data_IF_907636662738
#
_entry.id   IF_907636662738
#
_cell.length_a   1.000
_cell.length_b   1.000
_cell.length_c   1.000
_cell.angle_alpha   90.00
_cell.angle_beta   90.00
_cell.angle_gamma   90.00
#
_symmetry.space_group_name_H-M   'P 1'
#
loop_
_entity.id
_entity.type
_entity.pdbx_description
1 polymer ?
#
# COMPACT_ATOMS: atom_id res chain seq x y z
N UNK A 1 7.22 14.51 -8.94
CA UNK A 1 8.21 14.76 -7.54
C UNK A 1 8.91 15.32 -6.91
N UNK A 2 8.39 16.37 -5.88
CA UNK A 2 9.18 17.34 -4.75
C UNK A 2 10.05 16.58 -3.92
N UNK A 3 11.11 17.38 -4.24
CA UNK A 3 12.62 16.98 -3.28
C UNK A 3 12.74 18.32 -2.01
N UNK A 4 13.25 17.16 -1.24
CA UNK A 4 13.41 18.49 0.38
C UNK A 4 14.51 17.76 0.89
N UNK A 5 15.07 18.24 1.56
CA UNK A 5 15.90 17.87 2.96
C UNK A 5 15.84 18.60 3.97
N UNK A 6 16.06 17.47 5.26
CA UNK A 6 15.92 18.08 6.52
C UNK A 6 16.91 17.13 6.94
N UNK A 7 17.15 17.75 8.55
CA UNK A 7 18.13 17.03 9.31
C UNK A 7 17.38 16.06 10.30
N UNK A 8 18.19 14.92 9.99
CA UNK A 8 17.38 13.81 11.60
C UNK A 8 18.82 12.82 11.58
N UNK A 9 18.80 13.05 13.37
CA UNK A 9 19.71 12.41 13.59
C UNK A 9 21.36 13.09 13.64
N UNK A 10 21.32 14.14 13.32
CA UNK A 10 22.63 15.03 13.05
C UNK A 10 22.70 14.60 11.61
N UNK A 11 22.31 13.92 10.47
CA UNK A 11 22.94 13.62 9.11
C UNK A 11 21.50 14.20 8.41
N UNK A 12 22.18 14.62 6.95
CA UNK A 12 20.97 14.62 5.90
C UNK A 12 19.93 13.39 5.50
N UNK A 13 18.84 13.95 5.93
CA UNK A 13 17.50 13.10 5.22
C UNK A 13 17.09 13.60 3.78
N UNK A 14 16.82 13.02 3.09
CA UNK A 14 16.51 12.78 1.39
C UNK A 14 14.99 12.53 1.41
N UNK A 15 14.05 13.72 1.60
CA UNK A 15 12.35 12.75 1.46
C UNK A 15 12.03 13.72 0.15
N UNK A 16 11.59 12.40 -0.71
CA UNK A 16 10.79 12.69 -2.02
C UNK A 16 9.69 12.36 -2.37
N UNK A 17 8.73 13.39 -2.53
CA UNK A 17 7.06 13.46 -2.11
C UNK A 17 6.99 13.54 -3.85
N UNK A 18 6.51 11.94 -3.96
CA UNK A 18 5.52 11.84 -5.77
C UNK A 18 4.08 12.65 -5.30
N UNK A 19 3.67 12.82 -6.93
CA UNK A 19 2.59 13.06 -6.54
C UNK A 19 1.62 12.22 -6.62
N UNK A 20 1.74 11.04 -7.12
CA UNK A 20 0.79 9.45 -7.14
C UNK A 20 2.05 8.21 -7.60
N UNK A 21 1.41 7.39 -7.76
CA UNK A 21 1.92 6.13 -8.05
C UNK A 21 2.30 5.80 -9.27
N UNK A 22 1.81 6.93 -10.63
CA UNK A 22 1.97 7.50 -11.35
C UNK A 22 3.22 7.57 -11.83
N UNK A 23 3.91 8.35 -11.11
CA UNK A 23 5.73 8.95 -11.34
C UNK A 23 6.61 7.82 -11.03
N UNK A 24 6.06 6.80 -9.99
CA UNK A 24 6.87 5.27 -10.04
C UNK A 24 7.21 4.63 -11.10
N UNK A 25 5.97 4.69 -11.52
CA UNK A 25 5.41 3.49 -12.74
C UNK A 25 6.17 4.46 -14.64
N UNK A 26 6.14 5.36 -14.38
CA UNK A 26 7.41 6.28 -15.17
C UNK A 26 8.82 6.16 -14.98
N UNK A 27 9.37 6.50 -13.80
CA UNK A 27 10.85 5.93 -13.19
C UNK A 27 10.97 4.20 -13.75
N UNK A 28 9.53 3.33 -13.78
CA UNK A 28 10.17 2.05 -14.54
C UNK A 28 10.38 2.06 -15.55
N UNK A 29 9.05 3.40 -16.48
CA UNK A 29 9.48 3.14 -17.89
C UNK A 29 10.63 3.37 -18.22
N UNK A 30 10.78 4.00 -17.38
CA UNK A 30 12.07 5.12 -18.34
C UNK A 30 13.44 4.36 -17.59
N UNK A 31 13.47 3.49 -17.02
CA UNK A 31 14.80 3.06 -16.77
C UNK A 31 16.01 1.98 -17.26
N UNK A 32 15.43 1.84 -18.29
CA UNK A 32 16.69 1.46 -19.35
C UNK A 32 17.23 2.49 -19.89
N UNK A 33 16.76 3.93 -20.41
CA UNK A 33 17.21 5.09 -20.91
C UNK A 33 18.43 5.64 -19.52
N UNK A 34 17.84 5.69 -18.23
CA UNK A 34 18.69 5.98 -17.49
C UNK A 34 19.44 5.08 -16.70
N UNK A 35 19.71 3.74 -17.12
CA UNK A 35 20.85 3.15 -17.27
C UNK A 35 21.67 3.56 -18.24
N UNK A 36 21.24 3.70 -19.57
CA UNK A 36 22.30 4.32 -20.37
C UNK A 36 23.06 5.22 -20.13
N UNK A 37 22.38 6.42 -19.90
CA UNK A 37 22.85 7.59 -19.38
C UNK A 37 23.85 7.62 -17.92
N UNK A 38 23.05 6.72 -16.92
CA UNK A 38 24.47 7.22 -15.98
C UNK A 38 25.61 6.02 -15.69
N UNK A 39 25.06 4.59 -16.69
CA UNK A 39 26.09 3.30 -17.04
C UNK A 39 25.45 2.36 -15.20
N UNK A 40 24.53 2.87 -14.91
CA UNK A 40 24.79 1.94 -14.03
C UNK A 40 24.07 0.48 -13.97
N UNK A 41 24.42 -0.43 -14.28
CA UNK A 41 24.24 -1.69 -13.85
C UNK A 41 23.38 -1.92 -12.88
N UNK A 42 21.95 -1.33 -13.13
CA UNK A 42 20.93 -1.20 -12.03
C UNK A 42 20.41 -2.60 -11.94
N UNK A 43 20.03 -2.62 -10.37
CA UNK A 43 19.31 -3.81 -10.07
C UNK A 43 17.96 -3.44 -10.01
N UNK A 44 17.29 -2.98 -10.62
CA UNK A 44 15.87 -2.81 -11.09
C UNK A 44 15.55 -3.82 -12.19
N UNK A 45 16.77 -3.50 -13.30
CA UNK A 45 16.56 -4.52 -14.83
C UNK A 45 17.24 -5.97 -14.59
N UNK A 46 17.60 -6.00 -13.68
CA UNK A 46 18.30 -7.37 -13.41
C UNK A 46 17.29 -8.42 -13.92
N UNK A 47 17.90 -9.48 -15.01
CA UNK A 47 17.26 -10.89 -15.57
C UNK A 47 17.53 -11.66 -14.78
N UNK A 48 18.52 -12.13 -14.38
CA UNK A 48 19.06 -13.30 -13.78
C UNK A 48 18.82 -13.72 -12.74
N UNK A 49 18.42 -12.87 -11.85
CA UNK A 49 17.80 -13.03 -10.49
C UNK A 49 15.77 -12.87 -10.07
N UNK A 50 15.65 -13.51 -11.72
CA UNK A 50 14.19 -12.82 -11.40
C UNK A 50 13.20 -13.52 -10.23
N UNK A 51 13.54 -14.60 -9.46
CA UNK A 51 12.90 -15.06 -9.13
C UNK A 51 12.75 -14.13 -7.27
N UNK A 52 14.13 -13.38 -7.40
CA UNK A 52 13.94 -12.42 -6.31
C UNK A 52 12.90 -10.96 -6.63
N UNK A 53 12.66 -10.67 -7.54
CA UNK A 53 11.68 -9.77 -7.93
C UNK A 53 10.13 -9.95 -8.19
N UNK A 54 10.38 -11.53 -8.61
CA UNK A 54 9.35 -12.39 -8.60
C UNK A 54 7.88 -11.66 -10.38
N UNK A 55 9.55 -11.53 -10.91
CA UNK A 55 9.15 -10.76 -12.79
C UNK A 55 10.53 -11.11 -12.99
N UNK A 56 10.57 -11.57 -14.00
CA UNK A 56 11.68 -11.73 -15.37
C UNK A 56 12.79 -10.37 -15.90
N UNK A 57 11.50 -9.38 -16.20
CA UNK A 57 12.04 -8.34 -17.22
C UNK A 57 11.29 -6.97 -16.41
N UNK A 58 11.85 -6.19 -16.70
CA UNK A 58 11.00 -4.81 -16.11
C UNK A 58 9.50 -4.04 -16.92
N UNK A 59 9.55 -4.59 -18.20
CA UNK A 59 8.54 -4.58 -18.59
C UNK A 59 6.93 -5.85 -17.95
N UNK A 60 7.68 -6.75 -17.62
CA UNK A 60 7.03 -7.78 -16.89
C UNK A 60 6.21 -7.10 -15.65
N UNK A 61 6.95 -5.97 -14.73
CA UNK A 61 6.69 -5.58 -13.47
C UNK A 61 5.68 -4.66 -14.01
N UNK A 62 6.26 -3.67 -15.25
CA UNK A 62 5.24 -2.88 -15.63
C UNK A 62 3.99 -3.54 -16.34
N UNK A 63 3.80 -4.52 -16.57
CA UNK A 63 2.43 -4.79 -17.56
C UNK A 63 1.57 -4.94 -15.47
N UNK A 64 2.01 -5.83 -14.68
CA UNK A 64 1.50 -6.08 -13.26
C UNK A 64 0.69 -4.59 -12.69
N UNK A 65 1.67 -3.27 -13.31
CA UNK A 65 1.51 -2.38 -12.50
C UNK A 65 0.40 -1.48 -13.16
N UNK A 66 0.15 -1.82 -14.28
CA UNK A 66 -1.23 -0.88 -15.42
C UNK A 66 -2.22 -1.68 -15.50
N UNK A 67 -2.07 -3.11 -15.15
CA UNK A 67 -3.63 -3.38 -16.18
C UNK A 67 -3.60 -5.06 -14.86
N UNK A 68 -2.83 -4.99 -13.81
CA UNK A 68 -3.19 -5.67 -12.22
C UNK A 68 -2.43 -7.01 -12.28
N UNK A 69 -2.56 -7.78 -11.29
CA UNK A 69 -2.13 -8.99 -11.27
C UNK A 69 -2.95 -9.73 -10.67
N UNK A 70 -3.53 -10.85 -11.60
CA UNK A 70 -4.70 -11.53 -11.17
C UNK A 70 -4.36 -12.48 -9.72
N UNK A 71 -3.28 -13.13 -9.33
CA UNK A 71 -2.86 -13.97 -8.75
C UNK A 71 -2.86 -13.39 -7.38
N UNK A 72 -2.06 -12.21 -7.21
CA UNK A 72 -1.87 -11.45 -6.03
C UNK A 72 -3.26 -10.52 -5.73
N UNK A 73 -4.12 -10.42 -6.47
CA UNK A 73 -5.70 -10.22 -6.49
C UNK A 73 -6.61 -11.75 -5.81
N UNK A 74 -6.48 -12.80 -6.18
CA UNK A 74 -6.78 -13.80 -5.15
C UNK A 74 -6.40 -14.10 -4.40
N UNK A 75 -4.97 -13.91 -4.05
CA UNK A 75 -4.64 -13.72 -2.81
C UNK A 75 -5.17 -12.92 -1.63
N UNK A 76 -4.97 -11.76 -2.15
CA UNK A 76 -6.03 -10.45 -1.54
C UNK A 76 -7.47 -11.18 -1.18
N UNK A 77 -8.30 -11.31 -2.16
CA UNK A 77 -9.53 -11.66 -1.55
C UNK A 77 -9.86 -12.96 -0.49
N UNK A 78 -8.82 -13.62 -0.68
CA UNK A 78 -8.65 -14.82 0.00
C UNK A 78 -8.41 -14.70 1.53
N UNK A 79 -7.15 -13.68 1.73
CA UNK A 79 -7.29 -13.12 3.12
C UNK A 79 -8.27 -12.81 3.79
N UNK A 80 -8.82 -11.47 3.04
CA UNK A 80 -9.98 -11.08 3.39
C UNK A 80 -11.22 -11.88 3.53
N UNK A 81 -11.28 -13.04 2.78
CA UNK A 81 -12.49 -14.04 3.68
C UNK A 81 -12.20 -15.02 4.29
N UNK A 82 -10.63 -14.83 4.47
CA UNK A 82 -10.53 -16.01 5.98
C UNK A 82 -11.16 -15.67 7.28
N UNK A 83 -10.67 -14.48 7.52
CA UNK A 83 -11.13 -13.43 8.94
C UNK A 83 -12.09 -13.14 9.10
N UNK A 84 -13.09 -13.77 8.73
CA UNK A 84 -14.50 -13.22 8.67
C UNK A 84 -14.75 -12.00 9.45
N UNK A 85 -14.38 -11.06 8.52
CA UNK A 85 -14.63 -9.39 8.67
C UNK A 85 -15.93 -8.90 9.75
N UNK A 86 -16.84 -9.59 9.39
CA UNK A 86 -18.19 -9.63 9.78
C UNK A 86 -18.39 -9.90 11.43
N UNK A 87 -16.82 -10.37 11.97
CA UNK A 87 -17.45 -10.68 13.10
C UNK A 87 -16.15 -10.03 13.90
N UNK A 88 -15.78 -8.99 13.23
CA UNK A 88 -14.69 -8.25 13.79
C UNK A 88 -14.94 -6.78 13.60
N UNK A 89 -16.30 -6.43 12.72
CA UNK A 89 -16.68 -5.55 12.37
C UNK A 89 -18.34 -5.20 13.14
N UNK A 90 -18.53 -3.97 13.59
CA UNK A 90 -19.40 -3.53 14.66
C UNK A 90 -20.23 -2.74 13.47
N UNK A 91 -21.06 -3.90 12.71
CA UNK A 91 -22.21 -3.21 11.75
C UNK A 91 -21.98 -2.98 10.58
N UNK A 92 -22.12 -3.59 9.66
CA UNK A 92 -22.33 -3.05 8.00
C UNK A 92 -23.85 -2.10 8.02
N UNK A 93 -23.34 -1.01 7.25
CA UNK A 93 -24.47 -0.24 6.77
C UNK A 93 -25.65 -1.31 6.13
N UNK A 94 -26.80 -1.06 6.58
CA UNK A 94 -27.58 -1.61 6.46
C UNK A 94 -28.32 -0.92 5.34
N UNK A 95 -28.69 -1.36 3.83
CA UNK A 95 -29.76 -0.69 2.29
C UNK A 95 -30.91 -0.97 3.25
N UNK A 96 -31.88 0.28 3.85
CA UNK A 96 -33.36 0.18 4.08
C UNK A 96 -34.17 0.47 2.97
N UNK A 97 -34.55 -0.44 2.50
CA UNK A 97 -35.47 -0.29 1.35
C UNK A 97 -37.11 -0.10 1.99
N UNK A 98 -37.32 1.19 1.78
CA UNK A 98 -39.36 1.15 2.27
C UNK A 98 -39.57 1.60 0.51
N UNK A 99 -41.06 1.32 0.94
CA UNK A 99 -42.27 1.91 -0.05
C UNK A 99 -42.26 3.41 0.19
N UNK A 100 -42.29 4.24 -0.85
CA UNK A 100 -42.86 5.36 -0.81
C UNK A 100 -43.83 5.89 -2.03
N UNK A 101 -43.38 7.57 -2.39
CA UNK A 101 -44.47 7.76 -3.59
C UNK A 101 -43.88 7.75 -4.93
N UNK A 102 -42.40 8.41 -4.84
CA UNK A 102 -41.34 8.04 -5.54
C UNK A 102 -39.93 7.11 -5.17
N UNK A 103 -39.49 7.08 -5.96
CA UNK A 103 -38.39 6.14 -5.45
C UNK A 103 -37.36 5.13 -7.03
N UNK A 104 -36.37 4.25 -6.63
CA UNK A 104 -35.01 3.95 -7.92
C UNK A 104 -35.93 2.73 -8.34
N UNK A 105 -36.84 2.24 -8.20
CA UNK A 105 -37.38 1.17 -8.71
C UNK A 105 -38.94 0.85 -8.14
N UNK A 106 -39.95 0.21 -9.36
CA UNK A 106 -41.45 -0.48 -8.68
C UNK A 106 -41.34 -1.04 -8.22
N UNK A 107 -42.44 -1.42 -7.16
CA UNK A 107 -42.70 -2.93 -6.80
C UNK A 107 -44.14 -2.62 -7.32
N UNK A 108 -43.64 -3.97 -8.18
CA UNK A 108 -45.04 -4.53 -9.42
C UNK A 108 -46.38 -4.52 -8.82
N UNK A 109 -45.95 -5.18 -7.50
CA UNK A 109 -46.79 -6.03 -6.84
C UNK A 109 -47.95 -4.91 -6.08
N UNK A 110 -47.42 -4.15 -5.75
CA UNK A 110 -47.90 -2.58 -5.07
C UNK A 110 -48.96 -1.85 -5.68
N UNK A 111 -47.82 -1.70 -7.23
CA UNK A 111 -48.75 -1.14 -8.00
C UNK A 111 -49.88 -1.57 -8.54
N UNK A 112 -49.74 -2.69 -8.95
CA UNK A 112 -50.99 -3.30 -9.38
C UNK A 112 -52.03 -3.54 -8.37
N UNK A 113 -51.75 -3.74 -7.11
CA UNK A 113 -52.73 -3.52 -5.86
C UNK A 113 -53.42 -2.48 -5.93
N UNK A 114 -53.34 -1.00 -6.27
CA UNK A 114 -53.11 0.25 -6.29
C UNK A 114 -52.72 0.83 -5.28
N UNK A 115 -51.84 0.45 -4.69
CA UNK A 115 -51.02 1.09 -3.31
C UNK A 115 -50.26 2.31 -3.90
N UNK A 116 -50.78 3.59 -3.12
CA UNK A 116 -49.55 5.11 -3.65
C UNK A 116 -48.45 5.15 -2.95
N UNK A 117 -47.76 3.90 -2.44
CA UNK A 117 -46.39 3.71 -2.34
C UNK A 117 -46.15 2.68 -2.78
N UNK A 118 -45.68 2.82 -4.04
CA UNK A 118 -45.52 1.64 -4.67
C UNK A 118 -43.98 1.94 -5.45
N UNK A 119 -43.27 2.81 -5.02
CA UNK A 119 -41.84 2.94 -5.46
C UNK A 119 -40.91 2.41 -4.27
N UNK A 120 -40.03 1.78 -4.65
CA UNK A 120 -39.01 1.08 -3.75
C UNK A 120 -37.58 2.20 -4.00
N UNK A 121 -37.70 3.17 -2.45
CA UNK A 121 -36.79 4.11 -2.08
C UNK A 121 -35.84 3.37 -1.37
N UNK A 122 -34.45 3.55 -2.19
CA UNK A 122 -33.29 2.78 -0.96
C UNK A 122 -32.75 4.15 -0.39
N UNK A 123 -32.93 4.47 0.67
CA UNK A 123 -32.36 5.08 1.78
C UNK A 123 -31.21 4.37 1.88
N UNK A 124 -30.28 4.76 1.25
CA UNK A 124 -28.48 4.58 1.63
C UNK A 124 -28.56 5.62 3.08
N UNK A 125 -29.20 5.07 4.41
CA UNK A 125 -28.32 5.61 5.59
C UNK A 125 -26.59 5.82 5.53
N UNK A 126 -25.94 6.66 5.04
CA UNK A 126 -24.80 6.99 4.37
C UNK A 126 -24.64 8.10 5.25
N UNK A 127 -24.32 7.60 6.78
CA UNK A 127 -23.44 8.85 7.28
C UNK A 127 -22.10 9.39 6.35
N UNK A 128 -22.24 9.78 5.08
CA UNK A 128 -21.08 9.81 4.20
C UNK A 128 -20.16 10.83 4.50
N UNK A 129 -20.10 11.32 5.64
CA UNK A 129 -19.03 11.91 6.42
C UNK A 129 -18.24 11.10 7.26
N UNK A 130 -17.89 9.58 7.10
CA UNK A 130 -17.05 8.44 7.28
C UNK A 130 -15.75 9.18 7.49
N UNK A 131 -15.31 8.92 9.14
CA UNK A 131 -14.25 9.58 9.71
C UNK A 131 -12.70 8.99 8.02
N UNK A 132 -12.19 10.34 7.74
CA UNK A 132 -11.80 9.94 6.54
C UNK A 132 -9.85 9.89 7.14
N UNK A 133 -8.94 8.68 7.09
CA UNK A 133 -7.73 8.84 7.75
C UNK A 133 -6.80 7.95 6.17
N UNK A 134 -5.45 8.92 6.02
CA UNK A 134 -4.80 8.36 5.70
C UNK A 134 -3.85 7.04 6.09
N UNK A 135 -3.83 6.08 5.30
CA UNK A 135 -2.84 5.11 5.96
C UNK A 135 -1.72 4.80 5.39
N UNK A 136 -0.33 5.44 5.46
CA UNK A 136 1.17 5.39 5.64
C UNK A 136 1.63 3.85 5.84
N UNK A 137 2.26 3.11 4.39
CA UNK A 137 2.84 1.58 4.30
C UNK A 137 4.22 1.84 4.34
N UNK A 138 5.01 1.68 5.06
CA UNK A 138 6.44 1.52 4.69
C UNK A 138 6.67 -0.07 4.20
N UNK A 139 7.50 -0.02 3.15
CA UNK A 139 7.72 -1.22 2.18
C UNK A 139 8.91 -1.30 2.54
N UNK A 140 9.91 -0.60 2.89
CA UNK A 140 11.11 -0.99 2.93
C UNK A 140 11.42 -2.48 3.83
N UNK A 141 12.26 -2.90 3.10
CA UNK A 141 12.38 -4.61 3.20
C UNK A 141 13.74 -4.74 3.46
N UNK A 142 14.77 -5.80 4.06
CA UNK A 142 15.81 -6.46 3.68
C UNK A 142 15.71 -7.40 2.55
N UNK A 143 17.19 -7.25 1.88
CA UNK A 143 16.85 -8.10 0.64
C UNK A 143 16.66 -9.76 0.42
N UNK A 144 16.77 -10.36 1.98
CA UNK A 144 16.76 -11.36 2.40
C UNK A 144 15.31 -11.92 2.34
N UNK A 145 13.89 -10.88 2.53
CA UNK A 145 12.89 -11.38 2.64
C UNK A 145 11.98 -12.30 1.76
N UNK A 146 11.68 -13.13 1.95
CA UNK A 146 10.86 -13.68 0.49
C UNK A 146 9.95 -13.76 -0.20
N UNK A 147 9.68 -13.43 -1.36
CA UNK A 147 8.58 -13.12 -2.13
C UNK A 147 6.91 -13.56 -1.36
N UNK A 148 7.00 -14.51 -0.63
CA UNK A 148 6.28 -15.39 0.28
C UNK A 148 6.10 -14.59 1.38
N UNK A 149 6.83 -13.84 1.85
CA UNK A 149 6.48 -12.95 2.99
C UNK A 149 5.78 -11.84 2.77
N UNK A 150 5.99 -11.25 1.70
CA UNK A 150 5.73 -9.92 1.35
C UNK A 150 4.55 -10.26 0.64
N UNK A 151 3.80 -11.17 0.12
CA UNK A 151 2.93 -11.61 -0.10
C UNK A 151 1.66 -11.92 1.05
N UNK A 152 1.78 -12.61 1.98
CA UNK A 152 1.46 -12.95 2.97
C UNK A 152 0.72 -10.95 3.82
N UNK A 153 2.30 -10.29 4.03
CA UNK A 153 2.13 -8.67 4.61
C UNK A 153 1.12 -8.89 3.89
N UNK A 154 1.33 -8.07 2.78
CA UNK A 154 0.25 -7.73 1.70
C UNK A 154 -1.39 -7.97 1.72
N UNK A 155 -1.59 -8.84 2.09
CA UNK A 155 -2.53 -9.70 2.40
C UNK A 155 -3.34 -9.51 3.77
N UNK A 156 -2.81 -9.30 4.63
CA UNK A 156 -3.06 -8.92 6.12
C UNK A 156 -2.94 -7.26 5.98
N UNK A 157 -2.28 -6.60 5.52
CA UNK A 157 -2.78 -5.19 4.85
C UNK A 157 -3.92 -4.70 4.52
N UNK A 158 -4.27 -5.62 3.16
CA UNK A 158 -5.22 -5.29 2.48
C UNK A 158 -6.17 -5.65 3.43
N UNK A 159 -6.48 -6.78 3.84
CA UNK A 159 -7.62 -7.19 4.95
C UNK A 159 -7.92 -6.02 5.97
N UNK A 160 -7.30 -5.54 6.46
CA UNK A 160 -6.81 -4.39 7.67
C UNK A 160 -7.66 -2.94 7.13
N UNK A 161 -7.45 -2.70 5.55
CA UNK A 161 -7.75 -1.74 4.59
C UNK A 161 -9.37 -1.82 4.79
N UNK A 162 -9.63 -3.42 4.21
CA UNK A 162 -11.35 -3.95 4.30
C UNK A 162 -12.30 -3.74 5.46
N UNK A 163 -11.32 -3.65 6.24
CA UNK A 163 -11.97 -4.14 7.55
C UNK A 163 -12.08 -2.70 8.25
N UNK A 164 -11.20 -1.35 7.99
CA UNK A 164 -11.68 -0.25 8.51
C UNK A 164 -12.73 0.45 7.22
N UNK A 165 -12.81 0.01 5.95
CA UNK A 165 -13.46 0.61 5.40
C UNK A 165 -15.34 0.02 5.56
N UNK A 166 -15.46 -1.33 5.91
CA UNK A 166 -16.51 -1.81 6.50
C UNK A 166 -17.41 -0.90 7.98
N UNK A 167 -15.84 -0.40 8.54
CA UNK A 167 -16.28 0.37 9.95
C UNK A 167 -16.86 1.85 8.96
N UNK A 168 -17.17 2.02 7.91
CA UNK A 168 -17.01 3.43 7.30
C UNK A 168 -15.86 4.24 7.25
N UNK A 169 -14.43 3.77 7.23
CA UNK A 169 -13.69 4.95 6.81
C UNK A 169 -13.51 5.13 5.52
N UNK A 170 -13.35 6.60 5.42
CA UNK A 170 -12.47 6.65 3.99
C UNK A 170 -11.34 7.29 4.36
N UNK A 171 -11.07 6.00 3.28
CA UNK A 171 -9.01 5.31 3.62
C UNK A 171 -8.42 5.70 2.60
N UNK A 172 -7.63 6.62 2.77
CA UNK A 172 -6.64 6.79 1.85
C UNK A 172 -5.13 5.70 1.73
N UNK A 173 -4.16 6.11 0.89
CA UNK A 173 -2.94 4.81 0.98
C UNK A 173 -1.64 5.85 0.53
N UNK A 174 -0.92 6.09 1.00
CA UNK A 174 0.57 6.32 0.85
C UNK A 174 1.78 4.98 0.87
N UNK A 175 2.40 4.29 0.02
CA UNK A 175 3.47 4.08 0.73
C UNK A 175 4.35 4.39 0.31
N UNK A 176 5.43 3.78 2.04
CA UNK A 176 6.58 4.66 1.97
C UNK A 176 8.16 3.59 1.85
N UNK A 177 9.00 4.16 1.64
CA UNK A 177 10.20 3.48 1.80
C UNK A 177 11.06 4.15 2.53
N UNK A 178 11.41 4.01 3.46
CA UNK A 178 12.92 4.99 4.22
C UNK A 178 14.09 3.68 4.32
N UNK A 179 15.07 4.43 4.52
CA UNK A 179 16.61 3.62 3.68
C UNK A 179 17.38 4.51 4.09
N UNK A 180 18.32 4.21 4.97
CA UNK A 180 19.76 4.61 5.66
C UNK A 180 21.19 3.84 4.40
N UNK A 181 22.28 4.38 4.66
CA UNK A 181 23.31 3.92 4.10
C UNK A 181 24.00 4.24 5.70
N UNK A 182 24.59 3.10 6.17
CA UNK A 182 25.19 3.40 7.33
C UNK A 182 26.87 3.89 7.39
N UNK A 183 27.61 3.65 5.65
CA UNK A 183 28.66 3.89 5.44
C UNK A 183 28.58 5.26 5.03
N UNK A 184 28.00 6.40 4.86
CA UNK A 184 27.56 7.73 4.14
C UNK A 184 26.51 8.73 5.01
N UNK A 185 26.61 8.31 6.06
CA UNK A 185 25.87 9.35 7.10
C UNK A 185 24.12 10.11 6.36
N UNK A 186 23.96 9.40 5.03
CA UNK A 186 22.85 9.99 4.53
C UNK A 186 21.67 8.87 4.93
N UNK A 187 20.30 9.70 4.76
CA UNK A 187 19.22 9.27 4.64
C UNK A 187 18.10 9.52 3.34
N UNK A 188 16.94 8.49 3.10
CA UNK A 188 16.49 8.89 2.21
C UNK A 188 14.83 8.17 2.52
N UNK A 189 14.07 8.90 2.22
CA UNK A 189 12.57 8.40 2.35
C UNK A 189 11.73 8.71 1.22
N UNK A 190 11.20 8.23 -0.26
CA UNK A 190 10.21 8.42 -0.46
C UNK A 190 8.65 8.07 -0.14
N UNK A 191 7.99 8.88 -0.57
CA UNK A 191 6.51 9.08 -0.02
C UNK A 191 5.53 8.64 -1.66
N UNK A 192 5.06 7.54 -1.96
CA UNK A 192 4.57 7.24 -3.15
C UNK A 192 3.03 7.23 -3.07
N UNK A 193 2.41 8.48 -2.99
CA UNK A 193 0.75 8.08 -2.85
C UNK A 193 0.06 7.71 -3.83
N UNK A 194 -0.91 6.49 -3.27
CA UNK A 194 -1.17 5.52 -4.17
C UNK A 194 -3.16 5.79 -4.33
N UNK A 195 -3.68 6.32 -3.60
CA UNK A 195 -5.12 6.76 -3.45
C UNK A 195 -5.42 7.38 -2.18
N UNK A 196 -6.46 8.47 -2.24
CA UNK A 196 -6.59 9.91 -1.59
C UNK A 196 -7.96 9.21 -0.64
N UNK A 197 -8.14 9.64 0.40
CA UNK A 197 -9.41 9.25 1.43
C UNK A 197 -10.24 10.04 0.38
N UNK A 198 -11.36 9.50 0.27
CA UNK A 198 -12.79 9.32 -0.93
C UNK A 198 -12.46 8.68 -2.15
N UNK A 199 -11.32 8.57 -2.77
CA UNK A 199 -10.81 7.76 -3.86
C UNK A 199 -11.10 5.99 -3.46
N UNK A 200 -11.00 5.37 -4.62
CA UNK A 200 -11.83 4.10 -4.84
C UNK A 200 -10.11 3.38 -5.02
N UNK A 201 -9.53 2.48 -4.03
CA UNK A 201 -8.31 1.85 -4.11
C UNK A 201 -8.95 0.34 -4.76
N UNK A 202 -8.03 0.36 -6.01
CA UNK A 202 -8.64 -0.66 -6.82
C UNK A 202 -7.73 -2.04 -6.48
N UNK A 203 -7.79 -2.94 -6.19
CA UNK A 203 -7.67 -4.42 -5.83
C UNK A 203 -6.22 -4.56 -6.40
N UNK A 204 -6.02 -4.72 -7.40
CA UNK A 204 -4.99 -5.19 -8.29
C UNK A 204 -3.82 -3.86 -8.08
N UNK A 205 -4.31 -2.78 -8.07
CA UNK A 205 -3.24 -1.82 -7.80
C UNK A 205 -2.76 -2.11 -6.15
N UNK A 206 -3.57 -1.98 -5.41
CA UNK A 206 -3.73 -2.91 -3.87
C UNK A 206 -2.86 -4.15 -3.72
N UNK A 207 -3.06 -5.20 -5.01
CA UNK A 207 -1.90 -6.60 -4.62
C UNK A 207 -0.40 -6.11 -5.42
N UNK A 208 -0.37 -5.21 -6.38
CA UNK A 208 0.65 -5.05 -6.75
C UNK A 208 1.44 -3.79 -5.63
N UNK A 209 0.87 -2.78 -4.75
CA UNK A 209 1.51 -1.87 -3.95
C UNK A 209 1.91 -2.82 -2.41
N UNK A 210 0.99 -3.81 -2.22
CA UNK A 210 1.36 -3.98 -0.97
C UNK A 210 1.80 -5.58 -0.76
N UNK A 211 1.35 -6.34 -1.91
CA UNK A 211 2.26 -7.84 -1.85
C UNK A 211 2.51 -8.30 -3.25
N UNK A 212 3.33 -7.50 -4.08
CA UNK A 212 4.45 -7.83 -5.37
C UNK A 212 5.78 -7.27 -4.84
N UNK A 213 6.55 -8.30 -5.02
CA UNK A 213 8.28 -7.74 -4.48
C UNK A 213 8.27 -6.54 -5.29
N UNK A 214 8.08 -6.91 -7.04
CA UNK A 214 8.83 -5.97 -7.90
C UNK A 214 8.42 -4.58 -7.32
N UNK A 215 7.04 -3.95 -6.74
CA UNK A 215 6.66 -2.71 -6.33
C UNK A 215 8.06 -2.02 -5.30
N UNK A 216 8.85 -3.03 -4.89
CA UNK A 216 10.39 -2.60 -3.98
C UNK A 216 11.29 -2.86 -4.58
N UNK A 217 11.52 -4.06 -5.55
CA UNK A 217 12.48 -4.28 -5.95
C UNK A 217 13.14 -3.96 -7.19
N UNK A 218 12.14 -3.58 -8.23
CA UNK A 218 11.98 -2.94 -9.35
C UNK A 218 11.85 -1.78 -9.60
N UNK A 219 10.40 -1.18 -8.64
CA UNK A 219 9.69 0.22 -8.71
C UNK A 219 10.58 1.55 -7.98
N UNK A 220 10.32 0.98 -6.61
CA UNK A 220 11.32 1.98 -5.74
C UNK A 220 12.58 1.56 -5.89
N UNK A 221 13.38 0.98 -6.32
CA UNK A 221 14.60 0.60 -7.06
C UNK A 221 14.73 1.54 -8.54
N UNK A 222 13.66 1.87 -9.32
CA UNK A 222 14.04 2.42 -10.41
C UNK A 222 13.91 3.90 -9.93
N UNK A 223 13.02 4.25 -9.34
CA UNK A 223 13.03 5.99 -8.27
C UNK A 223 14.48 6.20 -7.80
N UNK A 224 15.20 5.39 -7.03
CA UNK A 224 16.96 5.05 -6.42
C UNK A 224 17.13 5.46 -7.51
N UNK A 225 17.58 4.90 -8.77
CA UNK A 225 18.58 4.89 -9.56
C UNK A 225 18.67 6.04 -10.82
N UNK A 226 17.18 6.89 -10.70
CA UNK A 226 16.91 8.00 -11.15
C UNK A 226 17.57 9.40 -10.13
N UNK A 227 18.22 9.30 -9.45
CA UNK A 227 18.31 10.34 -8.09
C UNK A 227 19.74 10.89 -8.80
N UNK A 228 19.88 11.98 -8.53
CA UNK A 228 21.10 12.58 -8.96
C UNK A 228 22.05 12.00 -8.27
N UNK A 229 23.41 12.21 -9.40
CA UNK A 229 25.22 11.52 -9.21
C UNK A 229 24.99 11.52 -8.07
N UNK A 230 24.73 12.91 -7.14
CA UNK A 230 25.97 13.32 -5.76
C UNK A 230 24.60 12.21 -4.20
N UNK A 231 23.19 11.79 -4.80
CA UNK A 231 22.27 11.49 -3.60
C UNK A 231 22.85 9.55 -4.37
N UNK A 232 22.96 9.32 -4.80
CA UNK A 232 23.47 7.92 -5.33
C UNK A 232 24.38 7.83 -5.09
N UNK A 233 25.63 8.50 -4.76
CA UNK A 233 26.63 8.68 -4.43
C UNK A 233 26.91 8.13 -3.25
N UNK A 234 26.22 9.20 -2.35
CA UNK A 234 26.16 9.41 -0.75
C UNK A 234 25.12 8.10 -0.24
N UNK A 235 24.26 7.77 -1.27
CA UNK A 235 23.15 6.72 -0.87
C UNK A 235 24.05 4.98 -1.49
N UNK A 236 25.15 4.83 -2.08
CA UNK A 236 25.37 3.74 -2.41
C UNK A 236 25.00 3.01 -3.70
N UNK A 237 23.96 4.33 -4.45
CA UNK A 237 22.84 3.86 -5.73
C UNK A 237 23.99 3.54 -6.75
N UNK A 238 24.64 2.60 -6.72
CA UNK A 238 26.10 2.32 -6.97
C UNK A 238 26.16 0.83 -8.33
N UNK A 239 26.45 0.61 -9.21
CA UNK A 239 27.01 -0.52 -9.49
C UNK A 239 28.11 -1.44 -8.05
N UNK A 240 28.05 -2.14 -8.06
CA UNK A 240 28.47 -3.11 -6.69
C UNK A 240 27.94 -2.23 -5.23
N UNK A 241 27.32 -1.33 -4.96
CA UNK A 241 26.92 -0.89 -4.27
C UNK A 241 25.54 -1.33 -3.85
N UNK A 242 24.90 -1.25 -2.83
CA UNK A 242 23.45 -1.52 -2.51
C UNK A 242 22.66 -0.20 -2.02
N UNK A 243 21.01 -1.19 -1.75
CA UNK A 243 20.32 0.20 -2.20
C UNK A 243 19.57 0.76 -0.24
N UNK A 244 21.12 0.73 0.35
CA UNK A 244 20.56 0.92 1.82
C UNK A 244 20.01 -0.40 2.56
N UNK A 245 19.96 0.10 4.22
CA UNK A 245 19.18 -0.95 4.87
C UNK A 245 18.09 -0.12 5.26
N UNK A 246 16.78 -0.49 5.74
CA UNK A 246 15.58 -0.43 5.92
C UNK A 246 15.83 0.01 7.20
N UNK A 247 15.04 1.40 7.33
CA UNK A 247 14.52 2.27 8.56
C UNK A 247 12.94 2.35 8.67
N UNK A 248 12.47 3.14 9.88
CA UNK A 248 11.62 3.48 10.01
C UNK A 248 11.21 4.70 9.80
N UNK A 249 10.17 4.46 9.20
CA UNK A 249 9.66 6.32 8.56
C UNK A 249 10.35 7.31 9.30
N UNK A 250 10.52 8.03 8.65
CA UNK A 250 11.17 9.64 9.78
C UNK A 250 10.51 10.51 9.84
N UNK A 251 9.79 10.64 8.56
CA UNK A 251 9.08 12.27 8.67
C UNK A 251 7.59 12.08 9.20
N UNK A 252 7.33 13.67 9.37
CA UNK A 252 6.25 13.48 10.34
C UNK A 252 4.88 12.64 9.77
N UNK A 253 3.86 12.20 10.29
CA UNK A 253 2.94 11.76 9.64
C UNK A 253 1.67 12.76 9.84
N UNK A 254 1.23 13.10 8.67
CA UNK A 254 -0.21 14.52 8.68
C UNK A 254 -1.10 13.71 9.97
N UNK A 255 -1.97 14.88 10.34
CA UNK A 255 -3.00 14.81 11.06
C UNK A 255 -3.92 13.55 10.78
N UNK A 256 -4.94 13.04 11.11
CA UNK A 256 -5.88 11.64 11.00
C UNK A 256 -4.84 10.71 9.73
N UNK A 257 -4.09 10.43 10.32
CA UNK A 257 -3.12 8.97 9.61
C UNK A 257 -3.06 8.32 10.93
N UNK A 258 -2.41 7.36 9.97
CA UNK A 258 -1.53 5.84 10.94
C UNK A 258 -1.28 5.42 10.35
N UNK A 259 0.61 5.24 10.71
CA UNK A 259 1.49 4.31 10.09
C UNK A 259 1.75 2.91 10.39
N UNK A 260 1.99 2.10 9.12
CA UNK A 260 2.44 1.00 9.64
C UNK A 260 3.90 1.04 8.84
N UNK A 261 4.43 0.90 10.15
CA UNK A 261 5.98 1.21 10.22
C UNK A 261 7.36 -0.22 10.47
N UNK A 262 7.89 -0.46 9.79
CA UNK A 262 9.14 -1.57 9.77
C UNK A 262 8.36 -2.98 10.23
N UNK A 263 9.28 -4.03 9.59
CA UNK A 263 9.35 -5.19 9.59
C UNK A 263 8.90 -6.16 8.84
N UNK A 264 9.17 -7.52 8.73
CA UNK A 264 8.42 -8.65 8.47
C UNK A 264 7.66 -8.78 9.92
N UNK A 265 7.79 -8.26 10.90
CA UNK A 265 6.68 -7.83 11.67
C UNK A 265 5.79 -6.88 11.26
N UNK A 266 4.29 -6.72 12.09
CA UNK A 266 3.12 -5.82 11.26
C UNK A 266 2.65 -5.14 12.94
N UNK A 267 3.95 -4.86 13.51
CA UNK A 267 3.37 -3.99 14.71
C UNK A 267 3.43 -2.31 14.38
N UNK A 268 2.32 -1.84 14.64
CA UNK A 268 1.52 -0.33 14.17
C UNK A 268 1.55 0.28 15.94
N UNK A 269 2.94 1.18 16.02
CA UNK A 269 3.18 1.53 17.38
C UNK A 269 2.68 2.84 16.99
N UNK A 270 1.20 3.08 17.75
CA UNK A 270 0.60 4.46 18.04
C UNK A 270 -0.63 4.03 18.84
N UNK A 271 -0.62 5.38 20.04
CA UNK A 271 -1.67 5.47 21.15
C UNK A 271 -3.40 5.02 20.56
N UNK A 272 -3.33 5.66 18.96
CA UNK A 272 -4.91 5.91 18.36
C UNK A 272 -5.76 4.59 18.45
N UNK A 273 -6.70 4.45 18.56
CA UNK A 273 -7.86 3.27 18.63
C UNK A 273 -7.89 2.96 17.35
N UNK A 274 -7.84 3.50 15.88
CA UNK A 274 -7.87 3.04 14.76
C UNK A 274 -6.86 2.54 14.67
N UNK A 275 -5.65 2.45 15.06
CA UNK A 275 -4.54 1.85 14.68
C UNK A 275 -4.29 0.59 15.65
N UNK A 276 -5.01 0.20 17.01
CA UNK A 276 -5.18 -0.79 18.18
C UNK A 276 -6.15 -1.55 17.24
N UNK A 277 -7.45 -0.85 16.45
CA UNK A 277 -8.45 -1.63 15.89
C UNK A 277 -7.47 -2.73 14.07
N UNK A 278 -6.86 -2.01 13.92
CA UNK A 278 -5.92 -2.18 11.93
C UNK A 278 -5.16 -2.89 13.16
N UNK A 279 -4.52 -3.16 14.01
CA UNK A 279 -3.52 -4.17 14.29
C UNK A 279 -4.28 -5.21 14.79
N UNK A 280 -5.07 -5.45 15.88
CA UNK A 280 -6.07 -6.31 15.72
C UNK A 280 -6.40 -7.31 14.38
N UNK A 281 -6.85 -6.37 13.46
CA UNK A 281 -6.99 -7.31 12.47
C UNK A 281 -6.23 -7.37 11.45
N UNK A 282 -4.66 -7.11 11.25
CA UNK A 282 -3.42 -8.02 11.05
C UNK A 282 -3.04 -8.86 11.67
N UNK A 283 -2.80 -8.77 13.56
CA UNK A 283 -2.61 -9.99 13.74
C UNK A 283 -3.25 -11.18 13.22
N UNK A 284 -4.64 -11.58 13.80
CA UNK A 284 -5.92 -12.15 13.45
C UNK A 284 -5.59 -12.80 12.14
N UNK A 285 -5.23 -11.76 10.96
CA UNK A 285 -5.24 -12.55 9.86
C UNK A 285 -3.84 -13.13 9.83
N UNK A 286 -2.76 -12.76 10.59
CA UNK A 286 -1.59 -13.78 10.03
C UNK A 286 -1.60 -15.05 11.12
N UNK A 287 -2.65 -14.68 11.97
CA UNK A 287 -3.26 -16.45 13.12
C UNK A 287 -3.76 -17.08 12.03
N UNK A 288 -4.73 -16.64 11.46
CA UNK A 288 -5.65 -17.21 10.26
C UNK A 288 -4.75 -17.70 9.33
N UNK A 289 -3.76 -17.18 8.60
CA UNK A 289 -2.74 -17.37 7.82
C UNK A 289 -1.54 -18.83 7.88
N UNK A 290 -1.62 -18.59 9.02
CA UNK A 290 -0.99 -19.78 10.28
C UNK A 290 0.59 -19.20 11.04
N UNK A 291 0.97 -18.16 10.34
CA UNK A 291 2.04 -17.75 11.22
C UNK A 291 1.56 -16.74 12.49
N UNK A 292 2.71 -17.19 13.15
CA UNK A 292 2.69 -16.23 14.87
C UNK A 292 2.88 -14.66 14.75
N UNK A 293 2.51 -13.70 15.73
CA UNK A 293 3.26 -12.47 15.13
C UNK A 293 4.86 -12.65 15.22
N UNK A 294 5.76 -12.24 14.47
CA UNK A 294 7.12 -12.21 14.07
C UNK A 294 7.73 -11.91 15.18
N UNK A 295 8.94 -13.28 15.75
CA UNK A 295 9.79 -12.62 16.99
C UNK A 295 10.63 -11.60 16.95
N UNK A 296 10.68 -10.86 17.43
CA UNK A 296 11.65 -9.86 17.12
C UNK A 296 13.18 -10.10 17.33
N UNK A 297 13.06 -10.96 16.12
CA UNK A 297 15.27 -11.30 16.04
C UNK A 297 15.54 -10.52 15.21
N UNK A 298 16.31 -9.45 14.64
CA UNK A 298 17.17 -8.76 14.19
C UNK A 298 17.70 -9.44 13.21
#
# INVERSE_FOLDING_TARGET
MRRSEQEYDGRTMHLRQLDSISEMIDAMQHAPEQQEQSGLRASSLKIDEWRWSDTKTMDEALELARYGWEEGRQHLRQAVGRIALDQLVGRRPIVQSRLDFAGDEVDIGAYLHGEPEHMVDYQVRQDTHGKQAMMYVNASMASHVSSERIMQRGGALYAAIEALRTEGYSLGLTMVESTQNNSFSHYVEYQIPVVQPGEYLDIDTAAFCLAHPAFLRRGVFALKEHEPNNIRHAMGFMVGGGYGEPIPMVSDIPPHSFLIDQGEGLDLHSDSDVQRFAQKVVDRTLETLGHGPASDEW
#
